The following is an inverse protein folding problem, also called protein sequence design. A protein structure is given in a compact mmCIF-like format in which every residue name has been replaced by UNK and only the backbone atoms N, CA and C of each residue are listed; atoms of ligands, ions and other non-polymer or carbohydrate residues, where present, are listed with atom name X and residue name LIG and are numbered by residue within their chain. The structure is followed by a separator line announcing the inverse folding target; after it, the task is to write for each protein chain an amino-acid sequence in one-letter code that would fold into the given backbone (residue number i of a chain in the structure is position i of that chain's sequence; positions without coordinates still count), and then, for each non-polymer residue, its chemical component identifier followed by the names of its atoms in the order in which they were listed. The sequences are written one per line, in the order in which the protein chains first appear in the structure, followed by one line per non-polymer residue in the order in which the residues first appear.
data_IF_894630211811
#
_entry.id   IF_894630211811
#
_cell.length_a   1.000
_cell.length_b   1.000
_cell.length_c   1.000
_cell.angle_alpha   90.00
_cell.angle_beta   90.00
_cell.angle_gamma   90.00
#
_symmetry.space_group_name_H-M   'P 1'
#
loop_
_entity.id
_entity.type
_entity.pdbx_description
1 polymer ?
#
# COMPACT_ATOMS: atom_id res chain seq x y z
N UNK A 1 24.01 12.58 19.14
CA UNK A 1 22.96 12.92 19.09
C UNK A 1 21.89 12.22 20.57
N UNK A 2 21.74 12.92 21.60
CA UNK A 2 20.72 12.58 22.65
C UNK A 2 19.72 12.82 22.12
N UNK A 3 18.87 11.38 22.54
CA UNK A 3 17.19 11.29 21.86
C UNK A 3 16.42 12.28 22.99
N UNK A 4 16.00 12.53 22.70
CA UNK A 4 15.55 13.43 24.13
C UNK A 4 13.62 12.48 24.12
N UNK A 5 13.31 12.05 25.22
CA UNK A 5 12.05 11.10 25.45
C UNK A 5 11.12 11.84 25.24
N UNK A 6 10.18 11.69 23.97
CA UNK A 6 8.90 12.43 23.91
C UNK A 6 8.55 11.25 24.56
N UNK A 7 7.51 12.55 25.30
CA UNK A 7 6.41 11.99 26.02
C UNK A 7 4.73 10.90 25.77
N UNK A 8 5.19 10.44 25.67
CA UNK A 8 4.15 9.35 25.34
C UNK A 8 4.53 8.24 24.48
N UNK A 9 5.68 8.13 23.85
CA UNK A 9 6.51 7.14 22.26
C UNK A 9 7.64 6.65 23.45
N UNK A 10 7.78 5.26 23.01
CA UNK A 10 8.49 4.25 23.76
C UNK A 10 9.72 4.77 23.23
N UNK A 11 10.46 4.45 24.37
CA UNK A 11 12.35 4.71 23.53
C UNK A 11 12.97 4.22 22.39
N UNK A 12 12.32 2.50 22.22
CA UNK A 12 13.19 2.12 21.39
C UNK A 12 12.07 2.09 19.90
N UNK A 13 11.05 2.87 19.95
CA UNK A 13 10.14 3.07 18.86
C UNK A 13 11.18 4.30 17.95
N UNK A 14 11.24 5.23 19.12
CA UNK A 14 11.67 6.82 18.72
C UNK A 14 12.96 6.21 17.63
N UNK A 15 14.17 5.17 18.28
CA UNK A 15 15.15 4.97 17.86
C UNK A 15 14.94 3.97 16.44
N UNK A 16 14.26 3.10 16.37
CA UNK A 16 13.50 2.24 15.31
C UNK A 16 13.04 3.15 14.29
N UNK A 17 12.57 4.74 14.40
CA UNK A 17 12.37 5.80 13.46
C UNK A 17 13.38 6.09 13.10
N UNK A 18 14.24 6.42 14.21
CA UNK A 18 16.08 7.06 13.40
C UNK A 18 16.67 6.25 12.31
N UNK A 19 16.60 5.32 12.53
CA UNK A 19 17.38 3.91 12.23
C UNK A 19 16.98 3.92 10.81
N UNK A 20 15.63 3.93 10.97
CA UNK A 20 14.55 4.10 9.76
C UNK A 20 14.72 5.06 8.59
N UNK A 21 14.68 6.36 9.16
CA UNK A 21 15.49 7.68 8.29
C UNK A 21 16.51 7.65 7.92
N UNK A 22 17.40 6.92 9.17
CA UNK A 22 18.73 6.81 8.29
C UNK A 22 19.18 6.13 7.21
N UNK A 23 18.82 4.59 7.53
CA UNK A 23 18.15 3.74 6.40
C UNK A 23 17.50 4.19 4.86
N UNK A 24 16.70 5.11 4.98
CA UNK A 24 16.08 5.97 3.96
C UNK A 24 16.51 6.66 3.49
N UNK A 25 17.64 7.48 4.12
CA UNK A 25 18.29 8.84 3.51
C UNK A 25 19.68 8.27 3.01
N UNK A 26 20.18 6.81 2.94
CA UNK A 26 21.36 6.56 2.27
C UNK A 26 22.07 6.16 3.05
N UNK A 27 22.57 6.51 4.41
CA UNK A 27 23.62 6.68 5.57
C UNK A 27 24.06 5.43 5.53
N UNK A 28 23.18 4.43 5.47
CA UNK A 28 24.47 3.06 5.41
C UNK A 28 24.31 1.99 4.22
N UNK A 29 24.42 2.87 3.12
CA UNK A 29 24.45 2.38 1.91
C UNK A 29 25.54 1.60 1.50
N UNK A 30 26.41 2.32 1.58
CA UNK A 30 28.13 1.93 1.88
C UNK A 30 28.65 0.28 1.97
N UNK A 31 27.86 0.41 3.18
CA UNK A 31 28.19 -0.95 4.08
C UNK A 31 27.22 -2.01 3.96
N UNK A 32 25.68 -1.52 3.37
CA UNK A 32 24.61 -2.41 2.78
C UNK A 32 24.44 -3.52 4.65
N UNK A 33 24.67 -2.55 5.57
CA UNK A 33 24.08 -3.20 7.14
C UNK A 33 24.06 -1.63 7.95
N UNK A 34 23.22 -1.92 8.78
CA UNK A 34 23.16 -1.12 10.05
C UNK A 34 24.43 -1.24 10.88
N UNK A 35 24.83 -0.38 11.93
CA UNK A 35 25.63 -0.48 12.93
C UNK A 35 25.72 -1.82 13.97
N UNK A 36 26.56 -2.00 14.47
CA UNK A 36 26.29 -3.30 15.28
C UNK A 36 25.58 -2.40 16.66
N UNK A 37 24.86 -3.31 17.37
CA UNK A 37 24.21 -2.90 18.45
C UNK A 37 24.87 -1.51 19.52
N UNK A 38 25.99 -2.04 19.79
CA UNK A 38 27.35 -1.37 20.72
C UNK A 38 27.45 -0.19 20.13
N UNK A 39 27.45 0.19 18.99
CA UNK A 39 27.70 1.44 18.18
C UNK A 39 26.63 2.34 18.16
N UNK A 40 25.28 1.60 17.99
CA UNK A 40 23.85 2.10 18.09
C UNK A 40 23.85 2.56 19.43
N UNK A 41 23.53 1.72 20.57
CA UNK A 41 23.64 1.89 21.77
C UNK A 41 24.86 3.47 22.42
N UNK A 42 25.98 3.71 22.03
CA UNK A 42 26.90 4.40 22.09
C UNK A 42 25.90 5.75 21.36
N UNK A 43 26.34 5.88 20.13
CA UNK A 43 25.54 6.87 19.01
C UNK A 43 24.06 7.59 19.63
N UNK A 44 22.94 6.34 20.64
CA UNK A 44 21.74 6.89 20.61
C UNK A 44 21.56 7.56 21.87
N UNK A 45 22.83 7.33 22.80
CA UNK A 45 22.84 7.23 24.34
C UNK A 45 21.74 6.43 25.18
N UNK A 46 21.83 5.47 24.75
CA UNK A 46 20.51 4.33 25.32
C UNK A 46 21.38 2.69 25.62
N UNK A 47 20.65 2.05 26.24
CA UNK A 47 21.15 0.75 26.81
C UNK A 47 21.19 -0.29 25.12
N UNK A 48 21.71 -1.09 25.19
CA UNK A 48 21.74 -2.12 24.26
C UNK A 48 20.18 -3.07 23.88
N UNK A 49 19.61 -3.08 24.74
CA UNK A 49 18.40 -3.76 24.95
C UNK A 49 17.12 -2.65 24.07
N UNK A 50 17.29 -1.80 24.10
CA UNK A 50 16.30 -0.35 23.68
C UNK A 50 16.30 -0.83 22.16
N UNK A 51 18.06 -0.82 21.70
CA UNK A 51 18.39 -1.29 20.66
C UNK A 51 18.06 -1.98 19.70
N UNK A 52 18.57 -3.48 20.26
CA UNK A 52 17.82 -4.52 20.01
C UNK A 52 16.48 -4.52 19.83
N UNK A 53 15.86 -3.71 20.79
CA UNK A 53 13.83 -4.04 20.71
C UNK A 53 13.57 -3.38 19.34
N UNK A 54 14.20 -2.00 19.20
CA UNK A 54 14.42 -1.39 18.16
C UNK A 54 14.39 -2.16 16.66
N UNK A 55 15.83 -2.74 16.32
CA UNK A 55 15.95 -3.58 15.40
C UNK A 55 15.42 -4.71 15.14
N UNK A 56 14.73 -5.48 16.44
CA UNK A 56 13.63 -6.33 16.04
C UNK A 56 12.51 -5.91 15.56
N UNK A 57 11.89 -5.23 15.88
CA UNK A 57 10.56 -4.06 15.12
C UNK A 57 10.81 -3.96 13.98
N UNK A 58 12.24 -3.51 13.31
CA UNK A 58 12.75 -3.30 11.93
C UNK A 58 12.77 -4.71 11.40
N UNK A 59 12.68 -5.54 11.73
CA UNK A 59 13.27 -7.17 11.66
C UNK A 59 11.37 -6.83 10.85
N UNK A 60 10.94 -7.36 12.04
CA UNK A 60 9.49 -7.77 11.55
C UNK A 60 8.44 -7.28 10.91
N UNK A 61 9.20 -5.75 10.33
CA UNK A 61 8.57 -4.64 9.60
C UNK A 61 9.77 -5.32 7.93
N UNK A 62 10.58 -6.34 8.07
CA UNK A 62 11.65 -6.64 6.93
C UNK A 62 12.40 -5.67 6.26
N UNK A 63 12.01 -4.61 7.14
CA UNK A 63 13.60 -3.01 6.76
C UNK A 63 14.96 -3.90 7.13
N UNK A 64 15.33 -4.55 7.68
CA UNK A 64 16.31 -5.10 8.24
C UNK A 64 16.66 -6.75 8.61
N UNK A 65 17.18 -7.36 8.17
CA UNK A 65 17.66 -9.20 8.73
C UNK A 65 19.06 -9.19 9.29
N UNK A 66 18.69 -9.90 10.31
CA UNK A 66 19.93 -10.17 11.17
C UNK A 66 20.37 -11.53 10.70
N UNK A 67 21.59 -11.24 10.08
CA UNK A 67 22.83 -12.13 10.13
C UNK A 67 24.00 -12.98 10.77
N UNK A 68 23.87 -13.96 11.19
CA UNK A 68 24.90 -14.44 12.15
C UNK A 68 25.71 -14.56 11.25
N UNK A 69 26.61 -14.00 12.38
CA UNK A 69 28.22 -13.44 11.53
C UNK A 69 28.43 -12.49 10.72
N UNK A 70 27.50 -12.21 9.95
CA UNK A 70 27.66 -10.82 9.51
C UNK A 70 26.92 -10.04 9.38
N UNK A 71 25.97 -9.28 10.59
CA UNK A 71 25.80 -8.60 11.38
C UNK A 71 24.32 -8.36 10.88
N UNK A 72 23.51 -7.14 10.81
CA UNK A 72 22.16 -6.94 10.73
C UNK A 72 22.24 -6.23 9.45
N UNK A 73 22.04 -6.65 8.25
CA UNK A 73 21.62 -6.20 6.70
C UNK A 73 20.23 -5.29 6.65
N UNK A 74 20.59 -4.42 5.66
CA UNK A 74 19.63 -3.74 5.30
C UNK A 74 19.00 -4.47 3.96
N UNK A 75 17.48 -4.74 4.32
CA UNK A 75 16.59 -5.44 3.42
C UNK A 75 16.16 -3.94 2.51
N UNK A 76 17.04 -3.67 1.44
CA UNK A 76 16.33 -2.64 0.29
C UNK A 76 15.09 -3.71 -0.45
N UNK A 77 13.93 -3.17 0.15
CA UNK A 77 12.82 -3.66 -0.89
C UNK A 77 12.97 -2.63 -1.72
N UNK A 78 13.18 -2.88 -2.79
CA UNK A 78 12.96 -2.09 -3.97
C UNK A 78 11.28 -1.62 -3.98
N UNK A 79 11.08 -0.17 -3.58
CA UNK A 79 9.47 0.12 -3.87
C UNK A 79 9.01 -0.40 -4.98
N UNK A 80 8.09 -1.00 -4.94
CA UNK A 80 7.06 -1.17 -6.37
C UNK A 80 6.97 -0.33 -6.72
N UNK A 81 7.08 0.01 -7.98
CA UNK A 81 6.85 1.80 -8.82
C UNK A 81 5.32 1.11 -9.19
N UNK A 82 4.73 2.41 -8.91
CA UNK A 82 3.25 1.98 -9.75
C UNK A 82 3.28 3.55 -11.04
N UNK A 83 3.43 3.31 -12.04
CA UNK A 83 3.16 4.59 -13.26
C UNK A 83 2.02 4.50 -13.01
N UNK A 84 1.36 6.55 -13.07
CA UNK A 84 0.07 6.39 -12.78
C UNK A 84 -0.04 6.91 -14.75
N UNK A 85 -0.71 6.25 -15.50
CA UNK A 85 -0.80 6.78 -17.20
C UNK A 85 -2.30 7.05 -16.84
N UNK A 86 -2.84 7.27 -18.37
CA UNK A 86 -4.23 7.31 -18.14
C UNK A 86 -4.54 5.80 -18.81
N UNK A 87 -3.80 4.91 -18.64
CA UNK A 87 -4.44 3.18 -18.99
C UNK A 87 -3.58 2.37 -17.25
N UNK A 88 -3.45 2.91 -16.21
CA UNK A 88 -2.99 3.02 -14.90
C UNK A 88 -4.09 1.38 -14.94
N UNK A 89 -2.92 0.09 -14.55
CA UNK A 89 -3.76 -1.42 -14.00
C UNK A 89 -2.76 -1.91 -13.15
N UNK A 90 -3.38 -2.40 -12.63
CA UNK A 90 -2.34 -2.96 -11.14
C UNK A 90 -1.63 -4.08 -11.80
N UNK A 91 -1.65 -4.82 -12.60
CA UNK A 91 -0.97 -5.93 -13.36
C UNK A 91 0.24 -5.44 -14.00
N UNK A 92 -0.51 -4.57 -14.80
CA UNK A 92 0.59 -3.68 -15.87
C UNK A 92 1.29 -2.99 -15.68
N UNK A 93 0.88 -1.94 -13.97
CA UNK A 93 1.70 -1.31 -13.23
C UNK A 93 2.75 -1.75 -12.83
N UNK A 94 2.35 -3.26 -12.03
CA UNK A 94 3.88 -3.50 -10.99
C UNK A 94 4.85 -4.48 -12.49
N UNK A 95 4.47 -4.63 -13.58
CA UNK A 95 4.64 -5.48 -14.64
C UNK A 95 5.48 -6.51 -14.27
N UNK A 96 7.29 -6.71 -14.36
CA UNK A 96 8.13 -7.49 -14.14
C UNK A 96 8.77 -7.49 -12.30
N UNK A 97 8.45 -6.10 -11.91
CA UNK A 97 8.47 -6.13 -10.48
C UNK A 97 8.68 -7.27 -9.09
N UNK A 98 7.45 -7.77 -9.82
CA UNK A 98 6.64 -9.72 -8.93
C UNK A 98 6.62 -10.60 -9.77
N UNK A 99 7.14 -11.79 -9.09
CA UNK A 99 7.07 -13.04 -10.07
C UNK A 99 5.39 -13.46 -10.03
N UNK A 100 5.08 -13.08 -8.78
CA UNK A 100 3.41 -13.81 -8.74
C UNK A 100 2.83 -12.27 -7.82
N UNK A 101 1.77 -12.43 -8.89
CA UNK A 101 0.28 -11.20 -8.24
C UNK A 101 -1.02 -11.85 -7.96
N UNK A 102 -1.37 -11.63 -7.05
CA UNK A 102 -2.27 -12.10 -6.35
C UNK A 102 -3.46 -10.93 -6.38
N UNK A 103 -4.69 -11.51 -6.45
CA UNK A 103 -5.70 -10.22 -5.86
C UNK A 103 -7.16 -11.21 -5.57
N UNK A 104 -7.11 -10.80 -4.24
CA UNK A 104 -8.38 -11.49 -3.36
C UNK A 104 -9.33 -10.70 -3.14
N UNK A 105 -10.32 -11.06 -3.16
CA UNK A 105 -12.07 -10.11 -2.97
C UNK A 105 -12.10 -10.44 -1.16
N UNK A 106 -11.83 -9.39 -0.17
CA UNK A 106 -12.01 -9.52 1.20
C UNK A 106 -13.50 -9.73 1.02
N UNK A 107 -14.36 -8.53 0.92
CA UNK A 107 -15.88 -8.46 0.84
C UNK A 107 -16.42 -7.72 -0.25
N UNK A 108 -17.51 -7.90 -0.47
CA UNK A 108 -18.29 -7.30 -1.56
C UNK A 108 -19.82 -7.81 -1.32
N UNK A 109 -20.78 -6.41 -1.28
CA UNK A 109 -22.25 -6.16 -1.22
C UNK A 109 -22.37 -5.05 -2.34
N UNK A 110 -23.71 -4.81 -2.42
CA UNK A 110 -24.52 -3.77 -2.95
C UNK A 110 -25.30 -3.00 -1.62
N UNK A 111 -24.83 -1.59 -2.02
CA UNK A 111 -25.28 -0.46 -1.31
C UNK A 111 -26.20 0.72 -1.79
N UNK A 112 -26.44 1.57 -0.88
CA UNK A 112 -26.76 2.75 -1.79
C UNK A 112 -25.50 3.70 -1.50
N UNK A 113 -25.17 4.44 -2.84
CA UNK A 113 -24.18 5.54 -3.06
C UNK A 113 -24.25 6.43 -1.88
N UNK A 114 -23.04 6.37 -0.85
CA UNK A 114 -23.12 8.21 -0.54
C UNK A 114 -23.02 9.00 -1.18
N UNK A 115 -22.90 10.28 -1.06
CA UNK A 115 -22.70 11.77 -1.74
C UNK A 115 -21.31 11.51 -1.94
N UNK A 116 -20.04 10.74 -0.94
CA UNK A 116 -18.67 10.77 -2.18
C UNK A 116 -18.66 9.93 -2.71
N UNK A 117 -19.45 8.77 -3.05
CA UNK A 117 -19.15 7.70 -3.91
C UNK A 117 -20.23 8.06 -5.48
N UNK A 118 -21.07 8.53 -5.03
CA UNK A 118 -22.10 9.01 -5.91
C UNK A 118 -21.72 10.39 -7.12
N UNK A 119 -21.25 11.14 -6.55
CA UNK A 119 -20.83 12.25 -7.32
C UNK A 119 -19.57 12.00 -8.05
N UNK A 120 -18.58 11.38 -7.92
CA UNK A 120 -17.72 11.25 -8.93
C UNK A 120 -18.02 10.20 -10.11
N UNK A 121 -19.23 8.98 -9.26
CA UNK A 121 -19.64 8.21 -10.47
C UNK A 121 -20.72 8.45 -11.42
N UNK A 122 -21.20 10.04 -11.33
CA UNK A 122 -21.99 10.75 -11.83
C UNK A 122 -23.30 9.96 -11.41
N UNK A 123 -24.00 9.55 -10.32
CA UNK A 123 -25.02 8.95 -10.02
C UNK A 123 -25.62 9.94 -9.01
N UNK A 124 -26.81 9.35 -8.50
CA UNK A 124 -27.40 10.72 -7.80
C UNK A 124 -27.70 9.39 -6.35
N UNK A 125 -27.47 10.32 -5.16
CA UNK A 125 -27.02 9.64 -4.27
C UNK A 125 -28.42 8.75 -3.77
N UNK A 126 -27.98 7.51 -2.59
CA UNK A 126 -28.74 6.46 -2.74
C UNK A 126 -28.54 5.67 -3.86
N UNK A 127 -28.41 5.90 -4.87
CA UNK A 127 -27.98 4.55 -6.33
C UNK A 127 -27.43 3.83 -6.12
N UNK A 128 -28.03 2.44 -6.16
CA UNK A 128 -27.43 0.69 -5.60
C UNK A 128 -26.04 1.19 -6.63
N UNK A 129 -24.63 0.65 -6.02
CA UNK A 129 -23.43 0.78 -6.61
C UNK A 129 -23.37 -1.09 -6.04
N UNK A 130 -22.63 -1.79 -6.44
CA UNK A 130 -21.66 -2.58 -5.92
C UNK A 130 -20.49 -2.21 -5.16
N UNK A 131 -20.34 -2.39 -4.19
CA UNK A 131 -18.71 -2.32 -3.08
C UNK A 131 -18.17 -3.67 -3.43
N UNK A 132 -16.87 -3.47 -3.54
CA UNK A 132 -15.91 -4.61 -3.64
C UNK A 132 -14.62 -3.92 -2.37
N UNK A 133 -14.38 -5.34 -1.37
CA UNK A 133 -13.03 -4.36 -1.16
C UNK A 133 -11.70 -5.90 -1.09
N UNK A 134 -10.74 -5.19 -1.83
CA UNK A 134 -9.72 -6.23 -2.07
C UNK A 134 -8.56 -5.97 -1.52
N UNK A 135 -8.08 -6.95 -1.69
CA UNK A 135 -6.39 -6.88 -0.88
C UNK A 135 -5.86 -7.49 -2.39
N UNK A 136 -4.65 -6.92 -3.00
CA UNK A 136 -3.35 -7.40 -3.67
C UNK A 136 -1.96 -7.45 -3.03
N UNK A 137 -1.69 -8.62 -3.51
CA UNK A 137 0.18 -9.33 -3.34
C UNK A 137 0.67 -9.32 -4.91
N UNK A 138 2.32 -9.45 -3.91
CA UNK A 138 2.98 -9.33 -4.83
C UNK A 138 3.96 -10.19 -4.20
N UNK A 139 4.27 -11.15 -4.74
CA UNK A 139 5.57 -12.32 -4.33
C UNK A 139 4.64 -12.89 -2.90
N UNK A 140 3.63 -12.89 -2.13
CA UNK A 140 3.18 -13.50 -1.14
C UNK A 140 3.17 -12.08 -0.32
N UNK A 141 3.61 -11.45 -0.24
CA UNK A 141 3.43 -9.63 0.09
C UNK A 141 2.31 -8.79 0.23
N UNK A 142 1.33 -8.38 0.99
CA UNK A 142 0.06 -7.42 0.85
C UNK A 142 0.98 -6.01 0.72
N UNK A 143 0.56 -5.31 -0.99
CA UNK A 143 0.76 -3.99 -1.50
C UNK A 143 -0.23 -2.93 -1.60
N UNK A 144 -1.49 -3.77 -1.48
CA UNK A 144 -2.65 -2.39 -1.43
C UNK A 144 -4.10 -3.03 -0.72
N UNK A 145 -4.50 -2.29 -0.47
CA UNK A 145 -5.89 -2.76 -0.12
C UNK A 145 -6.87 -1.33 -0.45
N UNK A 146 -7.52 -2.10 -1.55
CA UNK A 146 -8.70 -0.99 -1.94
C UNK A 146 -10.32 -1.20 -2.07
N UNK A 147 -11.11 -0.50 -1.57
CA UNK A 147 -12.46 -0.09 -1.72
C UNK A 147 -13.30 0.48 -3.20
N UNK A 148 -13.40 -0.55 -3.91
CA UNK A 148 -13.77 0.30 -4.94
C UNK A 148 -15.59 0.10 -5.42
N UNK A 149 -16.41 0.76 -5.86
CA UNK A 149 -17.42 1.04 -6.03
C UNK A 149 -17.90 1.16 -7.23
N UNK A 150 -18.95 0.26 -8.14
CA UNK A 150 -19.63 -0.08 -9.37
C UNK A 150 -20.79 0.36 -9.92
N UNK A 151 -21.49 1.30 -10.43
CA UNK A 151 -22.93 1.33 -10.83
C UNK A 151 -23.15 -0.16 -10.75
N UNK A 152 -24.83 -0.33 -9.86
CA UNK A 152 -24.91 -1.71 -10.14
C UNK A 152 -25.60 -2.50 -10.90
N UNK A 153 -26.59 -1.12 -11.78
CA UNK A 153 -27.15 -1.50 -13.38
C UNK A 153 -26.56 -2.21 -14.02
N UNK A 154 -25.17 -1.83 -14.33
CA UNK A 154 -23.88 -1.88 -15.05
C UNK A 154 -23.04 -3.37 -15.15
N UNK A 155 -22.65 -3.41 -13.61
CA UNK A 155 -22.07 -4.45 -13.07
C UNK A 155 -22.76 -5.12 -12.03
N UNK A 156 -23.64 -6.08 -12.22
CA UNK A 156 -24.10 -6.62 -11.13
C UNK A 156 -23.04 -8.04 -10.82
N UNK A 157 -22.65 -8.06 -12.20
CA UNK A 157 -21.73 -9.79 -11.66
C UNK A 157 -20.54 -9.50 -11.46
N UNK A 158 -19.81 -8.03 -10.97
CA UNK A 158 -18.25 -7.46 -11.06
C UNK A 158 -17.73 -8.58 -9.95
N UNK A 159 -18.65 -8.86 -8.79
CA UNK A 159 -18.14 -9.81 -7.52
C UNK A 159 -17.71 -10.59 -7.77
N UNK A 160 -18.28 -11.87 -8.36
CA UNK A 160 -17.63 -13.20 -9.36
C UNK A 160 -16.84 -13.10 -9.96
N UNK A 161 -16.48 -12.15 -11.13
CA UNK A 161 -15.93 -12.32 -12.00
C UNK A 161 -14.34 -11.90 -11.53
N UNK A 162 -14.29 -10.80 -10.50
CA UNK A 162 -13.10 -10.42 -9.74
C UNK A 162 -12.85 -11.64 -9.03
N UNK A 163 -13.79 -12.33 -8.15
CA UNK A 163 -13.25 -13.96 -6.89
C UNK A 163 -12.64 -14.44 -7.77
N UNK A 164 -12.82 -15.15 -9.64
CA UNK A 164 -12.58 -15.75 -10.29
C UNK A 164 -11.33 -15.67 -10.85
N UNK A 165 -10.86 -14.19 -11.02
CA UNK A 165 -9.88 -13.76 -11.80
C UNK A 165 -8.71 -13.15 -11.33
N UNK A 166 -9.40 -12.35 -9.88
CA UNK A 166 -8.39 -11.50 -9.09
C UNK A 166 -8.06 -10.61 -9.58
N UNK A 167 -8.86 -9.65 -10.40
CA UNK A 167 -8.08 -8.90 -11.89
C UNK A 167 -9.34 -8.17 -12.45
N UNK A 168 -9.67 -6.49 -11.53
CA UNK A 168 -10.35 -5.72 -11.98
C UNK A 168 -10.60 -5.67 -13.35
N UNK A 169 -9.29 -5.33 -14.26
CA UNK A 169 -9.49 -5.73 -15.93
C UNK A 169 -10.08 -6.61 -16.53
N UNK A 170 -9.65 -7.83 -16.30
CA UNK A 170 -10.27 -9.47 -16.31
C UNK A 170 -11.82 -9.14 -15.99
N UNK A 171 -11.87 -8.88 -14.49
CA UNK A 171 -13.86 -8.95 -14.34
C UNK A 171 -14.07 -7.54 -15.58
N UNK A 172 -13.93 -7.07 -15.65
CA UNK A 172 -14.52 -5.99 -16.80
C UNK A 172 -14.95 -6.53 -18.10
N UNK A 173 -13.44 -7.16 -18.81
CA UNK A 173 -13.97 -7.94 -19.99
C UNK A 173 -14.70 -8.84 -20.00
N UNK A 174 -15.19 -9.37 -18.96
CA UNK A 174 -15.95 -11.02 -18.88
C UNK A 174 -17.10 -10.30 -18.57
N UNK A 175 -17.40 -9.01 -17.77
CA UNK A 175 -18.60 -8.41 -18.10
C UNK A 175 -19.33 -7.26 -19.67
N UNK A 176 -18.01 -7.12 -20.83
CA UNK A 176 -18.19 -6.80 -21.59
C UNK A 176 -17.41 -5.56 -22.16
N UNK A 177 -16.56 -5.18 -21.30
CA UNK A 177 -16.27 -3.95 -21.45
C UNK A 177 -14.63 -4.03 -21.43
N UNK A 178 -13.84 -4.26 -22.63
CA UNK A 178 -12.68 -4.65 -22.99
C UNK A 178 -11.41 -3.81 -22.41
N UNK A 179 -12.33 -2.37 -22.55
CA UNK A 179 -10.73 -0.70 -22.43
C UNK A 179 -11.51 -0.21 -21.28
N UNK A 180 -10.73 0.49 -20.82
CA UNK A 180 -11.39 1.91 -19.23
C UNK A 180 -10.33 2.79 -19.12
N UNK A 181 -10.55 4.21 -19.06
CA UNK A 181 -9.63 5.11 -19.08
C UNK A 181 -9.82 5.65 -17.67
N UNK A 182 -8.08 5.54 -17.48
CA UNK A 182 -8.11 6.67 -15.93
C UNK A 182 -8.25 8.25 -16.48
N UNK A 183 -9.35 8.69 -15.70
CA UNK A 183 -9.80 10.59 -15.75
C UNK A 183 -8.68 11.19 -15.18
N UNK A 184 -8.74 10.82 -13.47
CA UNK A 184 -7.89 11.29 -12.72
C UNK A 184 -7.16 10.64 -11.45
N UNK A 185 -6.43 10.77 -10.92
CA UNK A 185 -6.39 9.97 -9.30
C UNK A 185 -5.58 11.32 -8.87
N UNK A 186 -5.96 11.26 -7.49
CA UNK A 186 -5.53 12.13 -6.48
C UNK A 186 -4.99 11.08 -5.45
N UNK A 187 -3.68 11.65 -4.61
CA UNK A 187 -2.94 10.76 -3.68
C UNK A 187 -2.84 12.13 -2.95
N UNK A 188 -3.07 11.30 -1.44
CA UNK A 188 -2.54 11.71 0.00
C UNK A 188 -2.01 10.72 0.75
N UNK A 189 -1.54 10.88 2.13
CA UNK A 189 -0.79 10.27 3.02
C UNK A 189 -1.67 10.40 4.10
N UNK A 190 -1.43 9.04 5.08
CA UNK A 190 -2.39 8.96 6.59
C UNK A 190 -1.25 8.16 6.99
N UNK A 191 -1.98 8.44 8.61
CA UNK A 191 -1.36 6.91 9.61
C UNK A 191 -2.42 6.07 9.22
N UNK A 192 -1.59 4.86 9.08
CA UNK A 192 -2.55 3.34 8.58
C UNK A 192 -3.70 3.44 9.93
N UNK A 193 -4.54 3.12 9.42
CA UNK A 193 -6.08 2.33 10.69
C UNK A 193 -5.56 0.96 10.66
N UNK A 194 -6.47 0.78 11.67
CA UNK A 194 -6.33 -0.58 12.58
C UNK A 194 -6.64 -1.64 11.21
N UNK A 195 -7.19 -1.92 10.12
CA UNK A 195 -7.82 -2.52 9.26
C UNK A 195 -6.61 -2.74 8.49
N UNK A 196 -6.09 -1.34 7.72
CA UNK A 196 -4.87 -1.08 6.89
C UNK A 196 -3.58 -2.20 8.12
N UNK A 197 -3.68 -1.62 9.02
CA UNK A 197 -2.31 -2.60 9.88
C UNK A 197 -2.53 -4.10 9.56
N UNK A 198 -3.52 -4.57 9.99
CA UNK A 198 -3.92 -6.02 9.74
C UNK A 198 -3.69 -6.48 8.29
N UNK A 199 -4.83 -6.32 7.59
CA UNK A 199 -4.94 -6.35 6.00
C UNK A 199 -3.30 -6.22 5.45
N UNK A 200 -2.50 -4.94 5.51
CA UNK A 200 -1.14 -5.06 4.68
C UNK A 200 -0.19 -5.53 5.62
N UNK A 201 -0.52 -5.87 7.05
CA UNK A 201 0.75 -6.23 7.81
C UNK A 201 1.74 -5.07 8.10
N UNK A 202 0.94 -4.15 8.95
CA UNK A 202 1.80 -2.77 8.98
C UNK A 202 1.94 -2.96 10.55
N UNK A 203 3.29 -1.93 10.88
CA UNK A 203 3.48 -1.54 12.45
C UNK A 203 2.68 -0.47 12.84
N UNK A 204 2.08 -0.46 14.16
CA UNK A 204 1.71 0.76 14.52
C UNK A 204 2.86 2.45 14.10
N UNK A 205 1.47 2.74 13.55
CA UNK A 205 2.36 4.81 13.20
C UNK A 205 3.08 4.26 12.17
N UNK A 206 2.70 3.22 11.26
CA UNK A 206 3.20 2.80 9.26
C UNK A 206 2.51 4.51 9.00
N UNK A 207 2.67 4.75 7.70
CA UNK A 207 2.34 5.69 6.95
C UNK A 207 1.40 4.84 5.46
N UNK A 208 0.49 5.08 5.40
CA UNK A 208 -0.20 4.40 3.97
C UNK A 208 -0.19 5.78 2.86
N UNK A 209 0.15 5.14 1.20
CA UNK A 209 -0.01 6.50 0.59
C UNK A 209 -1.88 6.18 0.13
N UNK A 210 -2.60 7.17 -0.03
CA UNK A 210 -4.39 6.83 -0.30
C UNK A 210 -4.07 7.27 -1.62
N UNK A 211 -4.82 5.92 -2.48
CA UNK A 211 -4.92 7.07 -4.13
C UNK A 211 -6.37 6.50 -4.29
N UNK A 212 -7.08 8.10 -4.65
CA UNK A 212 -8.28 8.19 -5.06
C UNK A 212 -8.56 8.00 -6.47
N UNK A 213 -9.57 7.18 -7.02
CA UNK A 213 -9.40 7.24 -9.05
C UNK A 213 -10.60 7.10 -9.33
N UNK A 214 -10.90 7.80 -10.22
CA UNK A 214 -12.23 7.75 -11.02
C UNK A 214 -11.50 6.99 -12.50
N UNK A 215 -12.05 5.95 -12.99
CA UNK A 215 -11.95 5.34 -14.39
C UNK A 215 -13.63 5.01 -15.36
N UNK A 216 -13.36 5.76 -15.85
CA UNK A 216 -14.52 5.57 -17.50
C UNK A 216 -14.38 4.36 -18.53
N UNK A 217 -15.15 4.31 -18.79
CA UNK A 217 -15.16 3.45 -20.27
C UNK A 217 -14.90 4.68 -21.39
N UNK A 218 -14.59 4.01 -22.53
CA UNK A 218 -14.17 4.92 -23.89
C UNK A 218 -14.87 6.03 -24.18
N UNK A 219 -16.59 5.92 -23.89
CA UNK A 219 -17.47 7.01 -23.95
C UNK A 219 -17.10 7.81 -23.02
N UNK A 220 -16.80 7.69 -21.90
CA UNK A 220 -16.48 8.65 -20.78
C UNK A 220 -17.41 8.51 -19.99
N UNK A 221 -18.33 7.52 -19.76
CA UNK A 221 -19.17 7.29 -18.91
C UNK A 221 -17.82 6.43 -17.24
N UNK A 222 -18.31 7.00 -16.60
CA UNK A 222 -17.89 6.24 -15.11
C UNK A 222 -18.24 5.11 -14.77
N UNK A 223 -17.50 4.47 -14.11
CA UNK A 223 -17.42 2.73 -14.26
C UNK A 223 -17.07 2.23 -13.11
N UNK A 224 -16.35 2.83 -12.35
CA UNK A 224 -15.41 2.66 -11.12
C UNK A 224 -15.17 3.55 -10.05
N UNK A 225 -15.18 4.21 -9.31
CA UNK A 225 -14.81 4.98 -8.43
C UNK A 225 -14.19 4.03 -7.13
N UNK A 226 -12.73 4.21 -7.29
CA UNK A 226 -12.07 3.67 -6.23
C UNK A 226 -11.22 3.94 -4.99
N UNK A 227 -10.80 3.45 -3.94
CA UNK A 227 -9.88 4.22 -2.84
C UNK A 227 -8.92 3.25 -2.43
N UNK A 228 -7.28 3.33 -3.20
CA UNK A 228 -6.69 2.74 -2.90
C UNK A 228 -5.23 2.95 -1.76
N UNK A 229 -4.87 1.70 -0.70
CA UNK A 229 -4.34 2.36 0.32
C UNK A 229 -3.06 1.43 -0.11
N UNK A 230 -1.82 2.04 0.27
CA UNK A 230 -0.41 1.34 -0.32
C UNK A 230 0.75 2.04 1.01
N UNK A 231 1.16 0.59 1.35
CA UNK A 231 2.69 0.96 2.35
C UNK A 231 3.21 1.84 1.69
N UNK A 232 3.83 3.24 2.41
CA UNK A 232 4.01 4.27 1.98
C UNK A 232 5.63 3.48 1.63
N UNK A 233 6.31 2.59 2.27
CA UNK A 233 7.60 2.25 2.65
C UNK A 233 7.95 1.44 1.47
N UNK A 234 7.03 0.38 0.89
CA UNK A 234 7.02 -0.24 -0.11
C UNK A 234 6.56 -0.47 -1.33
N UNK A 235 5.53 1.08 -1.46
CA UNK A 235 5.72 1.51 -3.09
C UNK A 235 5.93 2.78 -3.18
N UNK A 236 5.80 3.05 -4.25
CA UNK A 236 6.09 4.45 -4.65
C UNK A 236 5.43 4.39 -6.54
N UNK A 237 4.57 5.73 -6.72
CA UNK A 237 4.00 6.39 -7.59
C UNK A 237 5.16 6.86 -8.08
N UNK A 238 5.22 6.80 -9.95
CA UNK A 238 5.81 7.87 -10.90
C UNK A 238 5.22 8.00 -11.52
N UNK A 239 4.77 9.31 -11.88
CA UNK A 239 3.99 10.08 -13.21
C UNK A 239 4.90 10.28 -14.03
N UNK A 240 4.70 9.92 -15.74
CA UNK A 240 5.82 10.78 -16.24
C UNK A 240 4.83 11.39 -17.38
N UNK A 241 5.24 12.52 -18.22
CA UNK A 241 4.66 13.53 -19.16
C UNK A 241 5.05 12.98 -20.46
#
# INVERSE_FOLDING_TARGET
VNVQRQNGVALWRQIADRIRASIANGEYDAAGKVPPEMVLAAQFGVNRHTVRSALAALAQEGIVRAVQGRGTLIERKERLNFPITRRTRFNEGIGDQAREKEGLLLQSGEEPASSSVATPLGLVEGAPVIRLETLRKADGRPVSRSTAWFPAARFAGIAEAYRDSGSITVAFKALGLPDYLRVWTEITASHADEQDRVDLRLSPGAIILIARALNTDPDGIPIQYAVSRFPADSVQFTIEN
#
